data_IF_872896179703
#
_entry.id   IF_872896179703
#
_cell.length_a   1.000
_cell.length_b   1.000
_cell.length_c   1.000
_cell.angle_alpha   90.00
_cell.angle_beta   90.00
_cell.angle_gamma   90.00
#
_symmetry.space_group_name_H-M   'P 1'
#
loop_
_entity.id
_entity.type
_entity.pdbx_description
1 polymer ?
#
# COMPACT_ATOMS: atom_id res chain seq x y z
N UNK A 1 18.25 5.48 8.36
CA UNK A 1 16.40 5.32 7.99
C UNK A 1 16.20 3.71 7.70
N UNK A 2 15.23 3.31 8.40
CA UNK A 2 14.25 1.65 7.73
C UNK A 2 13.28 2.44 7.00
N UNK A 3 12.24 1.48 6.19
CA UNK A 3 11.43 1.58 5.82
C UNK A 3 9.87 0.99 7.11
N UNK A 4 10.80 -0.21 8.00
CA UNK A 4 10.05 -0.57 9.00
C UNK A 4 11.13 -1.26 10.25
N UNK A 5 10.94 -1.29 11.50
CA UNK A 5 11.59 -1.99 12.22
C UNK A 5 10.84 -3.32 12.48
N UNK A 6 9.29 -3.72 12.06
CA UNK A 6 9.11 -5.01 12.13
C UNK A 6 8.82 -5.16 10.60
N UNK A 7 8.95 -6.67 10.02
CA UNK A 7 8.96 -6.95 8.41
C UNK A 7 8.26 -8.60 8.62
N UNK A 8 7.82 -8.78 7.68
CA UNK A 8 6.73 -10.06 7.91
C UNK A 8 7.48 -10.73 6.61
N UNK A 9 7.03 -11.97 6.00
CA UNK A 9 6.96 -12.69 4.49
C UNK A 9 7.93 -11.73 3.63
N UNK A 10 7.57 -11.46 2.57
CA UNK A 10 8.29 -11.24 1.52
C UNK A 10 8.20 -9.30 1.34
N UNK A 11 7.98 -8.82 3.00
CA UNK A 11 8.13 -7.45 2.56
C UNK A 11 9.02 -7.14 2.40
N UNK A 12 9.60 -5.72 1.59
CA UNK A 12 10.84 -4.78 1.31
C UNK A 12 11.14 -4.34 2.24
N UNK A 13 12.57 -4.04 2.77
CA UNK A 13 12.82 -3.11 3.67
C UNK A 13 13.91 -2.34 2.88
N UNK A 14 13.34 -0.70 2.69
CA UNK A 14 13.91 -0.37 2.21
C UNK A 14 14.96 0.60 3.16
N UNK A 15 16.28 0.73 3.01
CA UNK A 15 17.22 1.80 3.66
C UNK A 15 17.92 2.97 3.00
N UNK A 16 17.58 3.74 4.14
CA UNK A 16 17.94 5.11 3.50
C UNK A 16 18.96 5.80 4.30
N UNK A 17 20.20 6.15 3.60
CA UNK A 17 21.56 6.74 4.28
C UNK A 17 21.74 8.37 3.85
N UNK A 18 21.37 9.11 4.56
CA UNK A 18 21.59 10.54 4.99
C UNK A 18 22.59 11.04 5.11
N UNK A 19 23.77 11.07 4.22
CA UNK A 19 25.20 11.12 5.13
C UNK A 19 26.03 12.59 4.24
N UNK A 20 25.60 13.54 4.83
CA UNK A 20 26.32 15.10 4.27
C UNK A 20 27.45 14.35 3.37
N UNK A 21 28.53 13.77 3.72
CA UNK A 21 29.84 14.06 3.23
C UNK A 21 29.84 13.23 2.05
N UNK A 22 28.86 12.48 1.87
CA UNK A 22 28.66 11.69 0.66
C UNK A 22 27.60 12.25 -0.23
N UNK A 23 27.05 13.17 0.09
CA UNK A 23 25.91 13.66 -0.62
C UNK A 23 26.05 14.85 -1.87
N UNK A 24 26.77 14.61 -2.45
CA UNK A 24 27.43 15.61 -3.56
C UNK A 24 26.94 14.52 -4.79
N UNK A 25 26.24 15.10 -5.36
CA UNK A 25 25.83 13.99 -6.78
C UNK A 25 26.32 14.92 -7.98
N UNK A 26 27.51 15.68 -8.13
CA UNK A 26 28.42 16.29 -9.24
C UNK A 26 29.64 15.71 -8.92
N UNK A 27 30.25 14.75 -8.15
CA UNK A 27 32.08 14.58 -8.17
C UNK A 27 31.59 13.08 -8.09
N UNK A 28 32.76 11.90 -8.48
CA UNK A 28 32.91 10.67 -8.59
C UNK A 28 33.32 10.80 -7.09
N UNK A 29 32.60 9.53 -5.93
CA UNK A 29 32.91 9.72 -4.89
C UNK A 29 33.71 8.07 -5.20
N UNK A 30 35.23 8.24 -4.51
CA UNK A 30 36.26 6.96 -4.74
C UNK A 30 35.87 5.80 -3.55
N UNK A 31 35.08 6.35 -2.45
CA UNK A 31 34.93 5.39 -1.45
C UNK A 31 33.28 5.41 -1.15
N UNK A 32 33.07 4.74 -1.58
CA UNK A 32 31.11 5.07 -1.85
C UNK A 32 30.98 3.83 -0.39
N UNK A 33 30.03 4.60 0.04
CA UNK A 33 29.43 3.67 1.48
C UNK A 33 28.66 2.66 0.92
N UNK A 34 28.50 1.79 2.25
CA UNK A 34 28.03 0.39 2.42
C UNK A 34 27.06 0.77 3.93
N UNK A 35 26.66 -0.29 3.54
CA UNK A 35 25.19 -0.76 5.39
C UNK A 35 25.85 -2.19 5.72
N UNK A 36 25.33 -2.34 6.82
CA UNK A 36 25.59 -3.79 7.41
C UNK A 36 24.48 -4.08 7.96
N UNK A 37 24.18 -5.21 7.03
CA UNK A 37 23.01 -6.43 7.70
C UNK A 37 23.49 -7.19 7.99
N UNK A 38 22.90 -7.99 9.27
CA UNK A 38 23.52 -9.41 10.16
C UNK A 38 24.88 -9.61 10.03
N UNK A 39 25.55 -8.78 10.26
CA UNK A 39 26.84 -8.58 10.45
C UNK A 39 27.80 -8.37 9.11
N UNK A 40 27.05 -8.29 7.81
CA UNK A 40 27.57 -8.30 6.55
C UNK A 40 27.44 -7.07 6.18
N UNK A 41 28.55 -6.55 4.73
CA UNK A 41 28.48 -5.36 4.38
C UNK A 41 27.90 -5.26 3.02
N UNK A 42 27.27 -4.29 2.62
CA UNK A 42 26.46 -4.50 0.70
C UNK A 42 26.33 -2.98 1.06
N UNK A 43 26.22 -2.43 -0.29
CA UNK A 43 26.72 -2.13 -1.24
C UNK A 43 25.13 -0.80 -0.99
N UNK A 44 24.91 0.25 -1.23
CA UNK A 44 24.19 1.57 -1.58
C UNK A 44 24.81 1.97 -2.68
N UNK A 45 23.31 2.70 -2.93
CA UNK A 45 23.37 3.25 -5.01
C UNK A 45 23.14 4.94 -4.44
N UNK A 46 23.47 5.79 -4.81
CA UNK A 46 23.09 7.14 -4.85
C UNK A 46 22.22 7.74 -5.26
N UNK A 47 21.02 8.00 -5.04
CA UNK A 47 20.13 8.70 -5.84
C UNK A 47 20.17 10.34 -6.04
N UNK A 48 19.45 10.42 -7.12
CA UNK A 48 19.69 11.84 -7.53
C UNK A 48 19.83 13.40 -6.32
N UNK A 49 18.88 12.48 -5.77
CA UNK A 49 18.52 13.78 -3.96
C UNK A 49 19.63 13.76 -3.02
N UNK A 50 20.97 13.24 -3.56
CA UNK A 50 21.82 12.90 -2.60
C UNK A 50 21.86 12.06 -1.37
N UNK A 51 20.48 11.43 -1.35
CA UNK A 51 20.76 10.26 -0.36
C UNK A 51 21.25 8.98 -0.85
N UNK A 52 21.51 8.10 -0.27
CA UNK A 52 22.22 6.32 -0.76
C UNK A 52 20.78 5.90 -0.32
N UNK A 53 20.09 4.76 -1.09
CA UNK A 53 19.55 3.44 -1.04
C UNK A 53 20.12 2.39 -1.29
N UNK A 54 19.04 1.25 -0.52
CA UNK A 54 19.50 0.06 -1.25
C UNK A 54 18.06 -0.28 -0.27
N UNK A 55 17.31 -1.95 -1.28
CA UNK A 55 16.63 -2.54 -1.07
C UNK A 55 16.81 -3.80 -0.58
N UNK A 56 16.33 -4.23 0.31
CA UNK A 56 16.11 -5.78 0.48
C UNK A 56 15.57 -6.91 1.36
N UNK A 57 15.01 -8.20 1.02
CA UNK A 57 14.27 -9.11 1.43
C UNK A 57 14.58 -10.29 1.73
N UNK A 58 13.65 -10.92 2.34
CA UNK A 58 14.25 -12.23 2.93
C UNK A 58 14.23 -13.13 1.71
N UNK A 59 15.41 -14.04 1.51
CA UNK A 59 15.22 -14.22 0.48
C UNK A 59 14.66 -16.28 0.09
N UNK A 60 14.28 -16.85 1.18
CA UNK A 60 13.32 -17.79 1.33
C UNK A 60 12.04 -17.20 1.52
N UNK A 61 11.47 -16.38 1.62
CA UNK A 61 10.13 -15.82 1.29
C UNK A 61 9.72 -15.66 0.11
N UNK A 62 10.77 -14.55 -0.18
CA UNK A 62 10.68 -13.84 -1.92
C UNK A 62 10.42 -14.85 -3.03
N UNK A 63 11.58 -15.73 -2.80
CA UNK A 63 11.74 -17.34 -3.60
C UNK A 63 10.28 -17.71 -3.74
N UNK A 64 9.56 -18.00 -2.55
CA UNK A 64 8.26 -18.41 -2.83
C UNK A 64 7.00 -17.87 -3.27
N UNK A 65 7.03 -16.65 -3.45
CA UNK A 65 6.30 -15.60 -3.61
C UNK A 65 6.17 -15.17 -5.01
N UNK A 66 7.75 -15.31 -5.47
CA UNK A 66 7.96 -15.01 -6.76
C UNK A 66 6.92 -15.76 -8.03
N UNK A 67 6.94 -17.45 -7.32
CA UNK A 67 6.95 -18.21 -8.05
C UNK A 67 5.02 -18.66 -8.34
N UNK A 68 4.48 -17.81 -7.40
CA UNK A 68 2.87 -17.97 -7.36
C UNK A 68 2.35 -16.65 -8.61
N UNK A 69 1.27 -16.87 -8.69
CA UNK A 69 0.69 -15.71 -9.59
C UNK A 69 -0.32 -15.43 -8.45
N UNK A 70 0.16 -14.71 -7.28
CA UNK A 70 -0.08 -14.17 -6.23
C UNK A 70 -0.35 -12.34 -6.14
N UNK A 71 0.56 -12.01 -7.20
CA UNK A 71 0.87 -10.32 -7.21
C UNK A 71 1.80 -10.20 -6.52
N UNK A 72 3.08 -10.93 -6.31
CA UNK A 72 4.64 -10.34 -5.73
C UNK A 72 5.28 -10.96 -6.13
N UNK A 73 5.74 -10.59 -7.67
CA UNK A 73 6.40 -10.52 -8.36
C UNK A 73 7.89 -9.81 -8.37
N UNK A 74 9.29 -10.24 -7.95
CA UNK A 74 10.56 -9.74 -7.97
C UNK A 74 11.25 -9.69 -8.64
N UNK A 75 10.90 -10.53 -10.12
CA UNK A 75 11.57 -10.60 -11.57
C UNK A 75 12.36 -12.21 -11.24
N UNK A 76 13.80 -11.66 -11.63
CA UNK A 76 14.54 -12.53 -11.62
C UNK A 76 15.51 -12.66 -10.58
N UNK A 77 16.23 -13.74 -10.36
CA UNK A 77 16.93 -13.83 -9.11
C UNK A 77 18.42 -13.83 -9.52
N UNK A 78 19.41 -13.00 -10.07
CA UNK A 78 20.53 -13.07 -10.07
C UNK A 78 21.55 -13.62 -9.37
N UNK A 79 21.65 -15.14 -9.33
CA UNK A 79 22.48 -15.77 -8.33
C UNK A 79 24.32 -15.26 -8.26
N UNK A 80 24.31 -15.38 -9.74
CA UNK A 80 25.96 -14.53 -9.52
C UNK A 80 26.26 -13.03 -9.32
N UNK A 81 25.08 -12.06 -8.96
CA UNK A 81 24.87 -11.13 -9.32
C UNK A 81 24.45 -10.05 -10.33
N UNK A 82 24.63 -8.91 -9.92
CA UNK A 82 24.75 -8.00 -11.38
C UNK A 82 25.85 -7.31 -11.49
N UNK A 83 26.16 -6.97 -12.94
CA UNK A 83 27.42 -6.45 -13.50
C UNK A 83 27.23 -5.53 -14.71
N UNK A 84 28.12 -4.54 -14.99
CA UNK A 84 28.26 -3.43 -15.97
C UNK A 84 28.23 -3.87 -17.29
N UNK A 85 28.69 -5.10 -17.17
CA UNK A 85 28.89 -6.07 -18.68
C UNK A 85 28.85 -7.64 -18.74
N UNK A 86 28.54 -8.07 -20.23
CA UNK A 86 28.18 -9.76 -19.76
C UNK A 86 29.53 -10.51 -19.67
N UNK A 87 30.28 -9.97 -18.41
CA UNK A 87 31.31 -10.31 -17.52
C UNK A 87 31.12 -10.75 -16.21
N UNK A 88 31.92 -11.20 -15.67
CA UNK A 88 32.15 -11.87 -14.01
C UNK A 88 32.45 -11.05 -13.53
N UNK A 89 33.38 -10.34 -13.65
CA UNK A 89 34.82 -9.35 -13.12
C UNK A 89 34.08 -7.90 -12.58
N UNK A 90 33.60 -7.19 -14.02
CA UNK A 90 32.78 -6.04 -13.90
C UNK A 90 31.40 -5.72 -12.83
N UNK A 91 31.16 -6.43 -11.69
CA UNK A 91 30.03 -6.32 -10.85
C UNK A 91 29.67 -5.27 -10.34
N UNK A 92 28.52 -4.92 -10.37
CA UNK A 92 27.55 -3.70 -9.93
C UNK A 92 27.24 -4.37 -8.35
N UNK A 93 26.97 -5.21 -8.04
CA UNK A 93 26.44 -6.36 -6.79
C UNK A 93 27.11 -7.91 -7.03
N UNK A 94 27.63 -7.95 -6.23
CA UNK A 94 28.34 -9.34 -5.94
C UNK A 94 27.50 -10.16 -5.43
N UNK A 95 26.72 -11.63 -5.65
CA UNK A 95 25.87 -11.88 -5.12
C UNK A 95 26.66 -13.47 -5.30
N UNK A 96 26.00 -14.76 -4.21
CA UNK A 96 25.82 -15.77 -3.70
C UNK A 96 27.47 -16.03 -2.73
N UNK A 97 27.51 -14.66 -1.95
CA UNK A 97 28.08 -14.37 -0.54
C UNK A 97 28.01 -14.31 0.77
N UNK A 98 28.28 -14.39 1.58
CA UNK A 98 27.65 -14.93 2.58
C UNK A 98 26.37 -14.87 3.05
N UNK A 99 25.58 -14.24 3.29
CA UNK A 99 24.20 -14.37 3.59
C UNK A 99 22.91 -13.71 2.70
N UNK A 100 24.05 -13.18 1.49
CA UNK A 100 23.33 -12.75 0.15
C UNK A 100 23.26 -13.67 -0.88
N UNK A 101 22.07 -14.35 -0.93
CA UNK A 101 21.74 -15.42 -2.40
C UNK A 101 21.95 -15.05 -3.71
N UNK A 102 21.28 -14.13 -4.17
CA UNK A 102 20.99 -13.09 -5.07
C UNK A 102 20.25 -12.05 -4.92
N UNK A 103 20.47 -11.30 -6.39
CA UNK A 103 19.71 -9.93 -6.31
C UNK A 103 18.45 -9.98 -7.38
N UNK A 104 17.32 -9.61 -7.03
CA UNK A 104 16.32 -9.51 -7.84
C UNK A 104 16.23 -8.12 -8.78
N UNK A 105 15.83 -8.84 -10.26
CA UNK A 105 16.20 -7.39 -11.14
C UNK A 105 15.34 -8.14 -12.18
N UNK A 106 14.49 -6.49 -13.25
CA UNK A 106 14.16 -6.96 -14.38
C UNK A 106 15.18 -7.06 -15.68
N UNK A 107 15.08 -8.46 -15.64
CA UNK A 107 16.15 -9.01 -16.30
C UNK A 107 15.70 -10.06 -17.38
N UNK A 108 15.41 -10.34 -18.74
CA UNK A 108 15.12 -11.13 -19.64
C UNK A 108 15.12 -12.52 -19.25
N UNK A 109 13.99 -13.10 -18.95
CA UNK A 109 13.77 -14.76 -18.63
C UNK A 109 14.60 -15.80 -19.07
N UNK A 110 15.05 -15.29 -20.61
CA UNK A 110 15.69 -16.14 -21.71
C UNK A 110 16.92 -15.96 -21.76
N UNK A 111 17.28 -15.33 -21.16
CA UNK A 111 19.01 -15.10 -20.84
C UNK A 111 19.67 -15.49 -19.43
N UNK A 112 20.94 -15.80 -20.03
CA UNK A 112 21.26 -16.31 -18.65
C UNK A 112 21.53 -15.33 -17.51
N UNK A 113 22.70 -15.72 -16.60
CA UNK A 113 22.82 -15.10 -15.86
C UNK A 113 23.99 -14.05 -16.55
N UNK A 114 24.63 -14.61 -17.35
CA UNK A 114 25.54 -13.58 -17.88
C UNK A 114 25.82 -14.15 -19.94
N UNK A 115 25.97 -13.10 -20.38
CA UNK A 115 26.79 -13.71 -21.80
C UNK A 115 26.21 -13.24 -23.44
N UNK A 116 25.06 -12.89 -22.77
CA UNK A 116 23.97 -12.22 -23.64
C UNK A 116 23.34 -11.13 -23.15
N UNK A 117 22.95 -9.96 -23.96
CA UNK A 117 22.23 -8.89 -23.92
C UNK A 117 21.03 -9.58 -22.97
N UNK A 118 20.59 -8.34 -21.68
CA UNK A 118 18.92 -8.69 -20.90
C UNK A 118 19.42 -9.39 -19.76
N UNK A 119 20.54 -9.88 -20.10
CA UNK A 119 21.21 -11.08 -18.61
C UNK A 119 21.22 -10.16 -17.50
N UNK A 120 21.55 -10.94 -16.22
CA UNK A 120 21.83 -10.23 -14.92
C UNK A 120 22.83 -9.30 -14.73
N UNK A 121 23.81 -9.69 -15.51
CA UNK A 121 25.19 -9.43 -16.17
C UNK A 121 24.83 -7.92 -16.66
N UNK A 122 23.88 -7.74 -18.10
CA UNK A 122 23.92 -6.60 -19.20
C UNK A 122 22.45 -6.77 -18.65
N UNK A 123 22.21 -5.77 -17.71
CA UNK A 123 20.58 -5.57 -17.46
C UNK A 123 20.15 -4.50 -18.65
N UNK A 124 20.96 -3.33 -18.95
CA UNK A 124 20.48 -2.28 -19.34
C UNK A 124 20.84 -2.18 -21.80
N UNK A 125 21.49 -3.75 -21.33
CA UNK A 125 21.48 -4.17 -23.05
C UNK A 125 19.80 -4.90 -23.55
N UNK A 126 19.38 -5.26 -24.40
CA UNK A 126 18.48 -6.29 -24.74
C UNK A 126 18.22 -6.36 -26.45
N UNK A 127 18.07 -8.15 -26.38
CA UNK A 127 18.22 -8.42 -28.02
C UNK A 127 17.80 -7.90 -28.85
N UNK A 128 18.24 -8.04 -29.61
CA UNK A 128 17.80 -6.60 -31.48
C UNK A 128 16.25 -6.37 -31.23
N UNK A 129 15.19 -7.22 -31.89
CA UNK A 129 13.96 -6.74 -31.77
C UNK A 129 12.72 -6.66 -30.54
N UNK A 130 13.30 -6.90 -29.31
CA UNK A 130 13.04 -7.13 -27.95
C UNK A 130 13.82 -5.53 -27.05
N UNK A 131 14.37 -4.78 -28.12
CA UNK A 131 14.94 -3.50 -27.56
C UNK A 131 13.87 -2.56 -28.34
N UNK A 132 12.73 -2.10 -27.75
CA UNK A 132 11.68 -1.94 -28.05
C UNK A 132 11.03 -0.88 -26.67
N UNK A 133 10.57 0.47 -26.75
CA UNK A 133 9.99 1.36 -25.49
C UNK A 133 8.94 0.67 -25.17
N UNK A 134 8.40 -0.19 -25.66
CA UNK A 134 6.76 -0.44 -25.65
C UNK A 134 6.63 -2.20 -25.22
N UNK A 135 8.25 -3.19 -25.18
CA UNK A 135 8.18 -4.06 -25.30
C UNK A 135 8.55 -5.03 -23.47
N UNK A 136 6.96 -5.46 -22.82
CA UNK A 136 7.34 -6.29 -21.82
C UNK A 136 7.99 -7.63 -21.45
N UNK A 137 8.71 -8.03 -22.47
CA UNK A 137 9.91 -9.04 -22.21
C UNK A 137 10.71 -9.36 -21.11
N UNK A 138 10.51 -8.61 -20.43
CA UNK A 138 11.64 -8.59 -19.35
C UNK A 138 10.51 -8.79 -17.81
N UNK A 139 10.93 -9.20 -17.01
CA UNK A 139 10.09 -9.42 -15.83
C UNK A 139 10.03 -7.53 -15.06
N UNK A 140 8.95 -7.24 -14.76
CA UNK A 140 8.80 -6.00 -14.25
C UNK A 140 8.17 -6.18 -12.78
N UNK A 141 9.77 -5.95 -12.27
CA UNK A 141 9.70 -5.88 -10.84
C UNK A 141 8.72 -4.18 -10.10
N UNK A 142 8.77 -3.47 -10.86
CA UNK A 142 8.14 -2.04 -10.68
C UNK A 142 6.71 -2.03 -10.69
N UNK A 143 6.09 -3.18 -11.54
CA UNK A 143 4.79 -2.69 -11.80
C UNK A 143 4.20 -3.63 -10.46
N UNK A 144 4.92 -4.18 -9.19
CA UNK A 144 4.03 -4.94 -8.00
C UNK A 144 4.75 -4.41 -6.59
N UNK A 145 5.97 -4.46 -6.64
CA UNK A 145 7.14 -3.81 -5.91
C UNK A 145 8.30 -2.90 -6.23
N UNK A 146 8.35 -1.56 -5.56
CA UNK A 146 9.73 -0.83 -5.61
C UNK A 146 8.96 0.18 -6.82
N UNK A 147 7.74 0.75 -6.73
CA UNK A 147 6.78 1.07 -7.73
C UNK A 147 7.18 2.76 -7.78
N UNK A 148 7.50 3.36 -6.54
CA UNK A 148 8.34 4.38 -6.74
C UNK A 148 9.91 4.87 -6.09
N UNK A 149 10.92 3.97 -6.52
CA UNK A 149 11.91 3.98 -6.33
C UNK A 149 12.76 5.25 -7.18
N UNK A 150 13.60 5.77 -6.34
CA UNK A 150 14.41 6.98 -7.01
C UNK A 150 15.43 6.49 -7.88
N UNK A 151 15.20 7.88 -8.95
CA UNK A 151 16.22 7.72 -10.13
C UNK A 151 17.76 7.89 -9.30
N UNK A 152 18.35 6.78 -9.71
CA UNK A 152 20.32 7.11 -9.43
C UNK A 152 20.61 8.68 -9.76
N UNK A 153 21.56 9.22 -9.19
CA UNK A 153 22.48 10.34 -9.49
C UNK A 153 23.30 9.65 -10.98
N UNK A 154 23.81 10.85 -11.42
CA UNK A 154 24.90 10.42 -12.86
C UNK A 154 26.08 11.78 -12.05
N UNK A 155 26.94 11.61 -11.65
CA UNK A 155 27.87 12.80 -11.93
C UNK A 155 28.63 13.65 -12.80
N UNK A 156 28.44 12.50 -13.84
CA UNK A 156 29.42 12.98 -15.17
C UNK A 156 28.58 13.36 -16.41
N UNK A 157 27.55 13.46 -16.22
CA UNK A 157 26.21 13.40 -17.22
C UNK A 157 26.61 12.58 -18.48
N UNK A 158 27.23 11.25 -18.20
CA UNK A 158 27.32 10.63 -18.88
C UNK A 158 26.48 9.71 -19.51
N UNK A 159 26.11 9.56 -20.95
CA UNK A 159 25.19 9.24 -22.20
C UNK A 159 24.63 7.52 -21.32
N UNK A 160 23.98 7.36 -21.07
CA UNK A 160 22.82 5.73 -21.31
C UNK A 160 23.43 4.90 -21.90
N UNK A 161 24.24 3.88 -21.32
CA UNK A 161 25.07 2.65 -22.11
C UNK A 161 26.82 3.49 -22.44
N UNK A 162 27.24 4.62 -22.29
CA UNK A 162 28.39 4.93 -22.56
C UNK A 162 29.52 4.04 -21.39
N UNK A 163 30.72 4.12 -22.25
CA UNK A 163 31.80 3.42 -21.25
C UNK A 163 32.36 4.43 -20.78
N UNK A 164 32.57 3.69 -19.21
CA UNK A 164 32.35 4.83 -18.00
C UNK A 164 31.09 5.46 -17.52
N UNK A 165 30.12 5.39 -17.64
CA UNK A 165 28.88 5.55 -17.07
C UNK A 165 29.20 4.94 -15.97
N UNK A 166 28.35 5.87 -14.61
CA UNK A 166 28.49 5.52 -13.53
C UNK A 166 27.17 5.84 -12.70
N UNK A 167 26.15 5.62 -12.98
CA UNK A 167 25.27 5.98 -12.36
C UNK A 167 25.21 5.04 -11.23
N UNK A 168 24.19 5.64 -9.97
CA UNK A 168 24.47 5.53 -8.41
C UNK A 168 25.91 5.38 -7.93
N UNK A 169 26.78 6.05 -8.44
CA UNK A 169 28.30 5.71 -8.33
C UNK A 169 29.00 4.54 -8.07
N UNK A 170 28.03 3.26 -8.71
CA UNK A 170 28.24 2.39 -8.77
C UNK A 170 28.04 1.54 -10.09
N UNK A 171 28.26 2.45 -11.44
CA UNK A 171 28.73 1.55 -12.58
C UNK A 171 27.17 1.43 -13.22
N UNK A 172 25.94 1.66 -12.49
CA UNK A 172 24.53 1.49 -13.03
C UNK A 172 24.46 2.13 -14.50
N UNK A 173 23.65 1.71 -15.50
CA UNK A 173 23.21 1.96 -16.20
C UNK A 173 21.19 1.91 -16.69
N UNK A 174 21.16 2.50 -17.54
CA UNK A 174 19.98 2.38 -18.09
C UNK A 174 19.75 2.45 -19.68
N UNK A 175 18.80 1.55 -20.27
CA UNK A 175 18.86 1.38 -21.86
C UNK A 175 18.16 2.26 -22.91
N UNK A 176 18.59 3.23 -23.36
CA UNK A 176 18.18 4.09 -23.83
C UNK A 176 17.06 4.25 -24.91
N UNK A 177 16.60 3.38 -24.95
CA UNK A 177 15.18 2.87 -26.05
C UNK A 177 13.71 2.40 -24.84
N UNK A 178 14.41 1.36 -24.10
CA UNK A 178 13.15 0.80 -23.26
C UNK A 178 13.39 1.50 -21.60
N UNK A 179 14.25 1.82 -21.08
CA UNK A 179 14.17 2.13 -19.78
C UNK A 179 14.55 1.40 -18.88
N UNK A 180 14.89 -0.32 -19.09
CA UNK A 180 15.24 -0.91 -18.41
C UNK A 180 16.54 -0.86 -18.11
N UNK A 181 17.14 -0.94 -16.55
CA UNK A 181 18.40 -1.18 -16.13
C UNK A 181 18.72 -2.07 -15.31
N UNK A 182 19.74 -1.89 -14.29
CA UNK A 182 20.29 -2.77 -13.16
C UNK A 182 19.33 -1.85 -11.88
N UNK A 183 18.77 -0.75 -12.05
CA UNK A 183 18.21 0.06 -10.96
C UNK A 183 16.63 0.17 -11.26
N UNK A 184 15.46 -0.01 -10.41
CA UNK A 184 15.97 -1.08 -8.84
C UNK A 184 15.98 -2.04 -9.01
N UNK A 185 16.54 -2.31 -7.90
CA UNK A 185 16.85 -3.75 -7.49
C UNK A 185 16.92 -4.57 -5.92
N UNK A 186 16.74 -5.65 -5.83
CA UNK A 186 16.48 -5.89 -4.14
C UNK A 186 17.67 -6.86 -4.04
N UNK A 187 18.25 -6.94 -2.89
CA UNK A 187 19.24 -8.07 -2.52
C UNK A 187 18.27 -8.94 -2.00
N UNK A 188 18.51 -10.33 -2.21
CA UNK A 188 17.93 -11.69 -1.59
C UNK A 188 19.11 -11.63 -0.13
N UNK A 189 18.31 -11.41 1.05
CA UNK A 189 19.70 -11.89 1.89
C UNK A 189 18.53 -13.04 3.18
N UNK A 190 19.22 -14.07 3.73
CA UNK A 190 18.81 -14.87 4.57
C UNK A 190 18.37 -13.86 5.88
N UNK A 191 17.22 -13.78 6.60
CA UNK A 191 17.15 -12.96 7.22
C UNK A 191 17.12 -14.18 8.64
N UNK A 192 17.56 -13.16 9.74
CA UNK A 192 17.22 -14.10 11.01
C UNK A 192 15.55 -13.27 11.73
N UNK A 193 15.70 -13.99 12.94
CA UNK A 193 14.44 -13.52 13.55
C UNK A 193 14.58 -11.59 14.39
N UNK A 194 15.85 -11.59 14.30
CA UNK A 194 16.40 -9.97 14.76
C UNK A 194 17.38 -9.69 14.29
N UNK A 195 17.48 -9.02 13.17
CA UNK A 195 18.88 -8.20 12.20
C UNK A 195 18.73 -6.39 12.97
N UNK A 196 20.16 -6.44 12.10
CA UNK A 196 20.62 -4.99 12.70
C UNK A 196 21.14 -4.66 11.43
N UNK A 197 20.57 -3.23 11.07
CA UNK A 197 20.95 -2.29 10.39
C UNK A 197 21.83 -1.53 11.25
N UNK A 198 22.91 -1.25 10.11
CA UNK A 198 24.34 -0.11 10.52
C UNK A 198 24.88 0.41 10.12
N UNK A 199 24.92 1.29 9.88
CA UNK A 199 25.77 2.56 9.37
C UNK A 199 26.48 3.54 10.16
N UNK A 200 27.43 4.08 10.15
CA UNK A 200 28.93 5.35 10.29
C UNK A 200 28.91 5.26 12.05
N UNK A 201 28.43 4.14 12.40
CA UNK A 201 28.75 3.66 14.07
C UNK A 201 26.98 4.15 14.23
N UNK A 202 25.43 4.29 13.67
CA UNK A 202 24.42 4.43 13.87
C UNK A 202 23.76 2.75 13.55
N UNK A 203 22.90 2.24 14.74
CA UNK A 203 22.56 1.08 14.16
C UNK A 203 20.73 1.33 14.59
N UNK A 204 20.34 0.38 13.83
CA UNK A 204 18.68 -0.03 14.26
C UNK A 204 17.89 -1.22 14.09
N UNK A 205 17.60 -2.19 15.25
CA UNK A 205 17.12 -3.38 14.95
C UNK A 205 15.97 -3.36 14.14
N UNK A 206 15.88 -4.63 14.30
CA UNK A 206 14.81 -4.86 12.88
C UNK A 206 14.46 -6.24 13.12
N UNK A 207 13.15 -6.78 13.65
CA UNK A 207 12.74 -7.93 13.71
C UNK A 207 12.19 -8.11 12.77
N UNK A 208 11.88 -9.79 11.97
CA UNK A 208 11.48 -10.56 11.17
C UNK A 208 10.81 -11.76 11.89
N UNK A 209 9.74 -11.48 11.07
CA UNK A 209 8.43 -12.85 12.09
C UNK A 209 7.06 -11.99 11.91
N UNK A 210 6.20 -12.97 12.73
CA UNK A 210 4.86 -12.10 13.12
C UNK A 210 4.77 -11.17 13.38
N UNK A 211 3.69 -10.38 12.66
CA UNK A 211 3.47 -9.18 13.34
C UNK A 211 2.15 -9.25 14.34
N UNK A 212 1.54 -10.16 14.51
CA UNK A 212 0.11 -9.92 15.00
C UNK A 212 0.05 -8.87 16.36
N UNK A 213 1.40 -8.78 17.22
CA UNK A 213 1.62 -7.91 17.99
C UNK A 213 1.58 -6.04 17.60
N UNK A 214 1.54 -6.11 16.54
CA UNK A 214 2.17 -5.23 15.70
C UNK A 214 0.23 -4.33 15.05
N UNK A 215 -0.15 -5.40 15.26
CA UNK A 215 -1.93 -4.78 14.24
C UNK A 215 -2.68 -3.99 15.37
N UNK A 216 -3.85 -3.55 14.49
CA UNK A 216 -5.07 -2.92 14.81
C UNK A 216 -6.42 -2.63 13.84
N UNK A 217 -6.77 -2.90 14.22
CA UNK A 217 -8.88 -2.70 13.79
C UNK A 217 -9.48 -1.14 14.46
N UNK A 218 -9.86 -0.18 13.34
CA UNK A 218 -10.91 0.66 13.99
C UNK A 218 -11.59 1.36 13.22
N UNK A 219 -12.85 1.25 13.51
CA UNK A 219 -13.99 1.92 12.62
C UNK A 219 -14.69 3.00 13.21
N UNK A 220 -14.58 4.47 12.00
CA UNK A 220 -14.83 5.60 12.20
C UNK A 220 -16.37 5.75 12.71
N UNK A 221 -17.33 5.23 12.13
CA UNK A 221 -18.78 4.79 13.23
C UNK A 221 -18.84 4.00 13.50
N UNK A 222 -19.22 3.47 14.93
CA UNK A 222 -19.83 2.37 15.46
C UNK A 222 -20.77 2.19 15.37
N UNK A 223 -21.48 3.42 15.27
CA UNK A 223 -22.96 3.17 15.61
C UNK A 223 -23.82 3.75 14.25
N UNK A 224 -23.47 3.42 13.19
CA UNK A 224 -24.05 4.24 11.91
C UNK A 224 -25.25 3.84 12.08
N UNK A 225 -26.43 4.90 11.01
CA UNK A 225 -28.00 4.18 10.86
C UNK A 225 -27.83 3.41 9.59
N UNK A 226 -29.15 3.84 8.41
CA UNK A 226 -29.31 3.09 6.98
C UNK A 226 -28.23 3.72 5.84
N UNK A 227 -28.24 3.25 4.95
CA UNK A 227 -27.14 4.00 4.03
C UNK A 227 -25.86 4.86 4.55
N UNK A 228 -25.59 4.44 5.61
CA UNK A 228 -23.80 5.00 5.87
C UNK A 228 -22.52 4.46 5.60
N UNK A 229 -21.96 5.13 4.90
CA UNK A 229 -20.51 4.82 4.67
C UNK A 229 -19.74 3.57 6.02
N UNK A 230 -19.34 2.79 5.23
CA UNK A 230 -18.46 1.97 6.54
C UNK A 230 -16.95 2.53 6.48
N UNK A 231 -16.23 3.05 6.70
CA UNK A 231 -14.83 3.66 7.14
C UNK A 231 -13.92 2.67 8.62
N UNK A 232 -13.60 1.48 7.83
CA UNK A 232 -12.35 0.53 8.36
C UNK A 232 -11.21 0.76 8.07
N UNK A 233 -10.57 0.84 9.21
CA UNK A 233 -9.11 1.15 9.32
C UNK A 233 -8.53 -0.28 9.88
N UNK A 234 -6.90 -0.54 8.92
CA UNK A 234 -6.11 -1.80 9.72
C UNK A 234 -4.90 -1.06 10.20
N UNK A 235 -3.90 -1.40 10.73
CA UNK A 235 -2.51 -1.76 10.91
C UNK A 235 -2.24 -3.08 10.69
N UNK A 236 -1.01 -3.02 10.07
CA UNK A 236 -0.27 -4.51 10.05
C UNK A 236 0.97 -3.78 8.99
N UNK A 237 2.08 -3.80 9.89
CA UNK A 237 3.00 -4.20 9.10
C UNK A 237 3.29 -5.12 7.57
N UNK A 238 2.30 -6.43 7.94
CA UNK A 238 3.03 -7.86 7.45
C UNK A 238 2.34 -7.64 5.93
N UNK A 239 1.47 -6.22 5.92
CA UNK A 239 0.59 -6.25 4.65
C UNK A 239 1.41 -4.71 3.63
N UNK A 240 2.84 -4.53 4.24
CA UNK A 240 3.80 -3.60 3.93
C UNK A 240 4.57 -4.18 3.03
N UNK A 241 4.75 -4.13 1.33
CA UNK A 241 5.37 -5.57 1.04
C UNK A 241 6.45 -4.28 0.55
N UNK A 242 5.89 -3.21 -0.76
CA UNK A 242 6.12 -2.12 -1.46
C UNK A 242 6.93 -0.92 -0.66
N UNK A 243 8.13 -0.76 -0.07
CA UNK A 243 8.36 0.00 0.81
C UNK A 243 8.48 1.59 -0.01
N UNK A 244 7.71 2.17 -1.09
CA UNK A 244 8.15 2.88 -2.19
C UNK A 244 6.56 3.32 -2.44
N UNK A 245 5.33 2.30 -3.01
CA UNK A 245 3.86 2.72 -3.03
C UNK A 245 3.46 2.41 -2.12
N UNK A 246 1.91 2.69 -2.28
CA UNK A 246 1.16 2.32 -1.57
C UNK A 246 0.27 0.91 -1.86
N UNK A 247 0.50 -0.44 -1.12
CA UNK A 247 0.23 -1.78 -1.02
C UNK A 247 -1.74 -1.33 -1.33
N UNK A 248 -1.57 -2.55 -1.78
CA UNK A 248 -3.77 -2.77 -2.25
C UNK A 248 -3.85 -3.78 -1.44
N UNK A 249 -4.68 -4.29 -0.62
CA UNK A 249 -5.09 -5.74 -0.30
C UNK A 249 -6.70 -6.11 -0.49
N UNK A 250 -6.84 -6.96 -1.27
CA UNK A 250 -8.77 -7.47 -1.20
C UNK A 250 -9.01 -8.62 -0.15
N UNK A 251 -9.72 -8.70 0.81
CA UNK A 251 -10.25 -9.07 1.61
C UNK A 251 -11.92 -9.72 1.41
N UNK A 252 -12.12 -11.54 1.72
CA UNK A 252 -12.86 -11.50 2.07
C UNK A 252 -14.14 -11.45 2.89
N UNK A 253 -15.10 -10.47 3.49
CA UNK A 253 -15.40 -10.85 4.85
C UNK A 253 -16.01 -12.02 5.77
N UNK A 254 -16.26 -12.72 4.16
CA UNK A 254 -17.08 -14.09 4.93
C UNK A 254 -16.23 -15.20 4.88
N UNK A 255 -15.06 -15.12 4.59
CA UNK A 255 -13.57 -16.15 4.52
C UNK A 255 -13.01 -16.51 5.74
N UNK A 256 -12.95 -17.73 6.04
CA UNK A 256 -12.27 -18.27 6.68
C UNK A 256 -11.08 -18.68 7.41
N UNK A 257 -10.04 -18.77 8.37
CA UNK A 257 -8.99 -19.41 8.01
C UNK A 257 -8.62 -20.43 7.35
N UNK A 258 -9.37 -21.20 7.04
CA UNK A 258 -9.39 -22.55 5.81
C UNK A 258 -9.20 -22.38 4.46
N UNK A 259 -9.79 -21.18 3.93
CA UNK A 259 -10.63 -20.77 2.61
C UNK A 259 -10.08 -18.72 2.77
N UNK A 260 -9.06 -18.26 3.18
CA UNK A 260 -9.01 -16.92 3.24
C UNK A 260 -9.53 -15.95 2.02
N UNK A 261 -9.19 -16.29 1.21
CA UNK A 261 -9.63 -15.23 -0.11
C UNK A 261 -8.79 -14.25 0.15
N UNK A 262 -7.71 -14.36 0.27
CA UNK A 262 -6.76 -12.71 0.62
C UNK A 262 -6.17 -12.40 -0.85
N UNK A 263 -5.93 -11.26 -0.81
CA UNK A 263 -5.39 -10.96 -2.72
C UNK A 263 -5.05 -9.69 -2.50
N UNK A 264 -3.73 -9.37 -3.24
CA UNK A 264 -2.95 -8.73 -3.77
C UNK A 264 -3.49 -7.76 -4.83
N UNK A 265 -4.22 -6.56 -4.47
CA UNK A 265 -4.69 -5.70 -5.58
C UNK A 265 -4.28 -5.30 -6.60
N UNK A 266 -2.81 -5.16 -6.35
CA UNK A 266 -1.92 -3.84 -6.77
C UNK A 266 -1.71 -3.62 -8.06
N UNK A 267 -1.97 -5.14 -8.92
CA UNK A 267 -2.55 -4.79 -10.33
C UNK A 267 -3.55 -6.39 -10.56
N UNK A 268 -4.28 -5.83 -9.78
CA UNK A 268 -5.55 -6.29 -10.13
C UNK A 268 -6.34 -7.56 -10.98
N UNK A 269 -5.15 -8.84 -11.36
CA UNK A 269 -5.38 -9.82 -11.99
C UNK A 269 -5.11 -11.05 -11.05
N UNK A 270 -4.44 -10.69 -9.77
CA UNK A 270 -3.79 -11.88 -9.18
C UNK A 270 -4.71 -13.26 -8.40
N UNK A 271 -4.23 -14.57 -8.42
CA UNK A 271 -4.75 -15.05 -7.82
C UNK A 271 -4.91 -15.11 -6.06
N UNK A 272 -5.90 -15.76 -5.12
CA UNK A 272 -6.17 -15.24 -4.12
C UNK A 272 -5.19 -16.53 -3.34
N UNK A 273 -4.27 -15.79 -2.20
CA UNK A 273 -3.70 -16.89 -1.50
C UNK A 273 -4.72 -17.95 -0.84
N UNK A 274 -3.76 -18.88 -0.92
CA UNK A 274 -4.89 -19.81 0.45
C UNK A 274 -4.01 -19.90 1.64
N UNK A 275 -4.60 -21.01 2.55
CA UNK A 275 -4.11 -20.53 3.90
C UNK A 275 -2.61 -21.27 4.25
N UNK A 276 -2.00 -21.87 2.82
CA UNK A 276 -0.90 -22.09 2.74
C UNK A 276 0.42 -21.45 2.96
N UNK A 277 -0.14 -20.70 1.81
CA UNK A 277 0.78 -19.27 1.35
C UNK A 277 0.65 -18.30 2.06
N UNK A 278 -0.80 -17.99 2.75
CA UNK A 278 -0.75 -17.09 4.29
C UNK A 278 0.26 -17.85 5.29
N UNK A 279 0.16 -18.96 5.08
CA UNK A 279 0.78 -19.45 6.86
C UNK A 279 2.77 -19.24 5.98
N UNK A 280 2.90 -19.40 4.79
CA UNK A 280 4.61 -19.10 4.30
C UNK A 280 4.62 -17.71 4.92
N UNK A 281 3.62 -16.75 4.80
CA UNK A 281 4.23 -15.19 4.75
C UNK A 281 4.31 -15.19 6.64
N UNK A 282 4.01 -16.39 6.75
CA UNK A 282 3.92 -16.35 8.56
C UNK A 282 2.70 -15.66 8.97
N UNK A 283 1.75 -15.43 8.58
CA UNK A 283 0.41 -15.06 9.40
C UNK A 283 -0.04 -15.86 10.21
N UNK A 284 -0.81 -15.00 11.15
CA UNK A 284 -1.61 -16.35 11.87
C UNK A 284 -3.19 -15.82 12.72
N UNK A 285 -3.21 -14.52 13.07
CA UNK A 285 -4.54 -14.07 13.29
C UNK A 285 -3.93 -12.42 12.43
N UNK A 286 -3.11 -12.18 12.05
CA UNK A 286 -3.37 -10.90 11.03
C UNK A 286 -3.19 -11.49 9.40
N UNK A 287 -2.75 -10.63 8.92
CA UNK A 287 -3.23 -10.75 6.75
C UNK A 287 -4.53 -11.24 6.57
N UNK A 288 -5.87 -11.17 7.39
CA UNK A 288 -7.23 -11.92 7.28
C UNK A 288 -8.26 -11.10 7.98
N UNK A 289 -8.97 -9.76 7.05
CA UNK A 289 -9.84 -9.37 7.41
C UNK A 289 -11.23 -10.21 7.07
N UNK A 290 -12.10 -10.32 8.77
CA UNK A 290 -13.00 -10.94 8.50
C UNK A 290 -14.43 -10.12 8.74
N UNK A 291 -15.50 -10.57 8.84
CA UNK A 291 -16.94 -10.39 9.73
C UNK A 291 -17.79 -11.29 9.99
N UNK A 292 -18.27 -11.53 10.95
CA UNK A 292 -18.86 -12.43 11.39
C UNK A 292 -20.60 -12.62 11.43
N UNK A 293 -20.56 -11.57 10.56
CA UNK A 293 -22.04 -11.45 9.55
C UNK A 293 -21.84 -9.93 8.59
N UNK A 294 -22.80 -10.38 7.35
CA UNK A 294 -22.81 -9.11 6.26
C UNK A 294 -24.24 -8.46 5.79
N UNK A 295 -24.65 -9.45 6.78
CA UNK A 295 -26.54 -9.32 6.40
C UNK A 295 -26.90 -7.65 6.38
N UNK A 296 -26.22 -6.65 6.73
CA UNK A 296 -26.52 -5.21 7.05
C UNK A 296 -25.69 -4.44 6.45
N UNK A 297 -24.66 -5.04 5.52
CA UNK A 297 -23.72 -4.58 4.29
C UNK A 297 -24.00 -4.40 3.10
N UNK A 298 -23.90 -3.41 2.31
CA UNK A 298 -23.82 -3.52 0.64
C UNK A 298 -22.66 -2.77 0.35
N UNK A 299 -21.94 -3.32 -1.28
CA UNK A 299 -21.50 -2.53 -2.11
C UNK A 299 -22.60 -1.87 -3.08
N UNK A 300 -23.48 -0.67 -3.06
CA UNK A 300 -24.29 -0.09 -3.63
C UNK A 300 -25.62 -1.07 -3.21
N UNK A 301 -25.76 -1.94 -4.53
CA UNK A 301 -27.15 -2.76 -4.53
C UNK A 301 -26.75 -4.47 -4.12
N UNK A 302 -25.48 -4.43 -3.95
CA UNK A 302 -24.95 -6.20 -3.76
C UNK A 302 -24.23 -6.06 -2.68
N UNK A 303 -24.22 -7.63 -2.03
CA UNK A 303 -23.56 -7.59 -0.97
C UNK A 303 -22.07 -7.36 -0.83
N UNK A 304 -22.00 -7.01 0.08
CA UNK A 304 -20.35 -6.81 0.51
C UNK A 304 -19.41 -8.45 0.44
N UNK A 305 -19.17 -8.53 -0.61
CA UNK A 305 -18.04 -9.74 -0.62
C UNK A 305 -17.17 -9.68 -0.64
N UNK A 306 -16.38 -8.64 -1.20
CA UNK A 306 -14.97 -8.44 -0.61
C UNK A 306 -14.85 -6.76 -0.73
N UNK A 307 -13.45 -6.65 0.47
CA UNK A 307 -13.34 -5.46 1.05
C UNK A 307 -12.07 -4.80 0.05
N UNK A 308 -11.93 -3.71 -0.87
CA UNK A 308 -10.61 -3.18 -0.97
C UNK A 308 -10.13 -2.63 0.07
N UNK A 309 -8.83 -2.98 0.49
CA UNK A 309 -8.09 -1.92 1.72
C UNK A 309 -6.69 -1.46 1.21
N UNK A 310 -6.51 0.25 1.05
CA UNK A 310 -5.84 0.36 0.42
C UNK A 310 -4.64 1.04 1.15
N UNK A 311 -3.45 1.24 1.33
CA UNK A 311 -2.01 1.64 1.98
C UNK A 311 -2.33 3.11 1.84
N UNK A 312 -2.52 4.20 3.14
CA UNK A 312 -2.70 5.61 3.47
C UNK A 312 -1.51 6.09 2.93
N UNK A 313 -0.56 5.73 2.41
CA UNK A 313 0.42 6.45 1.60
C UNK A 313 1.57 4.92 1.40
N UNK A 314 2.67 5.22 0.92
CA UNK A 314 3.77 4.40 0.94
C UNK A 314 4.64 4.24 2.05
N UNK A 315 4.26 2.66 2.63
CA UNK A 315 5.21 2.42 3.62
C UNK A 315 4.47 2.99 4.94
N UNK A 316 3.39 3.14 5.24
CA UNK A 316 2.60 3.81 6.29
C UNK A 316 1.88 2.49 7.25
N UNK A 317 2.42 1.40 6.58
CA UNK A 317 1.48 -0.16 6.96
C UNK A 317 -0.06 0.20 7.66
N UNK A 318 -0.88 1.33 7.48
CA UNK A 318 -1.96 1.77 7.53
C UNK A 318 -2.98 1.48 6.15
N UNK A 319 -3.69 0.98 6.41
CA UNK A 319 -4.97 0.63 5.10
C UNK A 319 -6.20 0.66 5.22
N UNK A 320 -6.64 1.74 4.78
CA UNK A 320 -8.49 2.29 4.61
C UNK A 320 -9.11 1.48 3.58
N UNK A 321 -10.63 1.61 4.26
CA UNK A 321 -11.90 0.56 3.18
C UNK A 321 -12.50 2.21 2.40
N UNK A 322 -11.91 2.92 2.35
CA UNK A 322 -11.92 4.10 1.43
C UNK A 322 -10.56 5.03 1.00
N UNK A 323 -11.66 6.16 -0.49
CA UNK A 323 -10.53 6.62 -1.02
C UNK A 323 -10.05 8.24 0.00
N UNK A 324 -9.03 8.61 -0.44
CA UNK A 324 -8.50 9.90 -0.57
C UNK A 324 -9.46 10.99 -0.63
N UNK A 325 -11.02 11.00 -1.32
CA UNK A 325 -11.73 12.03 -0.76
C UNK A 325 -12.76 11.18 -0.06
N UNK A 326 -12.76 10.08 0.75
CA UNK A 326 -13.56 9.96 2.11
C UNK A 326 -14.47 9.38 1.18
N UNK A 327 -14.48 8.53 0.16
CA UNK A 327 -15.85 7.62 -0.16
C UNK A 327 -15.26 6.31 -0.19
N UNK A 328 -16.27 5.78 0.93
CA UNK A 328 -16.32 4.14 0.91
C UNK A 328 -16.53 2.94 0.01
N UNK A 329 -15.98 1.70 0.09
CA UNK A 329 -15.57 0.37 -0.72
C UNK A 329 -17.22 0.23 -0.28
N UNK A 330 -17.82 0.06 0.86
CA UNK A 330 -19.17 -0.19 1.27
C UNK A 330 -19.60 0.32 2.28
N UNK A 331 -21.16 0.05 2.26
CA UNK A 331 -22.33 1.21 3.36
C UNK A 331 -22.81 -0.05 3.60
N UNK A 332 -23.84 0.64 4.94
CA UNK A 332 -24.67 -0.38 5.64
C UNK A 332 -26.10 -0.28 4.47
N UNK A 333 -27.02 -0.68 4.41
CA UNK A 333 -28.02 -1.27 3.73
C UNK A 333 -29.20 -0.19 4.18
N UNK A 334 -30.26 -0.12 2.87
CA UNK A 334 -31.53 0.19 3.26
C UNK A 334 -32.49 -0.53 4.34
N UNK A 335 -32.80 0.64 5.42
CA UNK A 335 -33.94 -0.46 6.24
C UNK A 335 -33.25 -1.22 7.21
N UNK A 336 -31.57 -0.81 7.39
CA UNK A 336 -31.06 -1.96 8.20
C UNK A 336 -31.84 -1.78 9.68
N UNK A 337 -31.86 -3.47 9.82
CA UNK A 337 -32.41 -3.75 11.10
C UNK A 337 -31.76 -3.07 12.24
N UNK A 338 -32.28 -2.49 13.05
CA UNK A 338 -32.16 -1.61 14.47
C UNK A 338 -31.57 -2.45 15.35
N UNK A 339 -30.34 -1.99 16.03
CA UNK A 339 -29.59 -3.14 16.99
C UNK A 339 -28.86 -4.69 16.47
N UNK A 340 -29.15 -4.75 15.39
CA UNK A 340 -27.90 -5.43 14.47
C UNK A 340 -26.49 -5.30 14.79
N UNK A 341 -25.70 -6.04 15.40
CA UNK A 341 -24.26 -6.03 15.49
C UNK A 341 -23.50 -7.01 14.38
N UNK A 342 -22.34 -6.33 14.00
CA UNK A 342 -21.30 -7.06 13.39
C UNK A 342 -20.00 -6.65 13.69
N UNK A 343 -19.89 -7.67 14.15
CA UNK A 343 -18.26 -7.52 14.03
C UNK A 343 -16.79 -7.88 13.47
N UNK A 344 -15.80 -6.74 13.10
CA UNK A 344 -15.39 -6.42 12.24
C UNK A 344 -14.03 -7.51 12.92
N UNK A 345 -12.88 -8.24 12.69
CA UNK A 345 -12.06 -9.10 13.37
C UNK A 345 -10.73 -9.08 12.53
N UNK A 346 -9.51 -8.61 12.77
CA UNK A 346 -8.10 -8.23 12.40
C UNK A 346 -6.86 -8.58 13.00
N UNK A 347 -5.99 -9.30 12.98
CA UNK A 347 -5.09 -9.74 13.89
C UNK A 347 -5.26 -9.75 15.56
N UNK A 348 -6.54 -10.81 15.78
CA UNK A 348 -6.23 -10.91 16.77
C UNK A 348 -7.09 -9.87 17.73
N UNK A 349 -7.66 -8.76 16.95
CA UNK A 349 -8.58 -7.74 17.61
C UNK A 349 -9.87 -7.95 16.80
N UNK A 350 -10.79 -6.83 16.98
CA UNK A 350 -11.86 -6.51 16.85
C UNK A 350 -12.80 -5.90 17.33
N UNK A 351 -13.71 -5.18 16.16
CA UNK A 351 -14.16 -3.74 16.40
C UNK A 351 -15.81 -3.95 16.39
N UNK A 352 -16.50 -3.69 17.13
CA UNK A 352 -18.34 -3.54 16.64
C UNK A 352 -18.79 -2.48 15.64
N UNK A 353 -19.94 -2.52 15.05
CA UNK A 353 -20.55 -1.86 14.30
C UNK A 353 -21.90 -2.59 15.08
N UNK A 354 -22.94 -1.69 15.57
CA UNK A 354 -24.29 -1.47 15.79
C UNK A 354 -25.09 -0.89 15.56
N UNK A 355 -25.82 -0.97 14.43
CA UNK A 355 -27.22 -0.20 13.81
C UNK A 355 -28.10 0.38 14.28
N UNK A 356 -27.65 1.86 14.64
CA UNK A 356 -28.26 2.37 16.07
C UNK A 356 -29.28 4.02 15.03
N UNK A 357 -30.27 3.40 15.74
CA UNK A 357 -31.61 4.70 15.14
C UNK A 357 -31.30 5.98 16.52
N UNK A 358 -31.29 7.42 16.09
CA UNK A 358 -31.50 8.57 16.99
C UNK A 358 -32.52 8.76 16.31
N UNK A 359 -33.30 9.76 18.05
CA UNK A 359 -34.43 11.06 17.40
C UNK A 359 -34.04 12.17 16.96
N UNK A 360 -34.34 12.81 16.01
CA UNK A 360 -34.10 14.20 15.32
C UNK A 360 -34.07 15.04 16.66
N UNK A 361 -33.30 16.42 17.35
CA UNK A 361 -33.25 16.60 18.01
C UNK A 361 -34.52 18.68 17.49
N UNK A 362 -35.46 19.00 17.69
CA UNK A 362 -35.73 20.33 17.54
C UNK A 362 -35.98 21.64 18.63
N UNK A 363 -35.29 22.70 18.23
CA UNK A 363 -35.01 23.70 19.43
C UNK A 363 -35.75 24.93 18.53
N UNK A 364 -35.82 25.75 19.01
CA UNK A 364 -37.02 27.32 18.78
C UNK A 364 -36.26 27.98 19.69
N UNK A 365 -35.34 29.22 19.36
CA UNK A 365 -35.12 30.44 20.11
C UNK A 365 -35.38 31.86 19.12
N UNK A 366 -36.46 31.80 19.95
CA UNK A 366 -37.11 33.81 19.31
C UNK A 366 -36.36 34.71 20.38
N UNK A 367 -35.88 34.13 21.35
CA UNK A 367 -35.33 35.53 22.39
C UNK A 367 -36.81 35.80 23.29
N UNK A 368 -37.44 36.72 23.88
CA UNK A 368 -38.46 36.49 25.01
C UNK A 368 -38.99 37.03 24.13
N UNK A 369 -40.20 38.23 24.19
CA UNK A 369 -41.32 38.24 23.71
C UNK A 369 -40.95 38.18 21.96
N UNK A 370 -41.27 37.64 21.05
CA UNK A 370 -41.26 37.22 19.74
C UNK A 370 -42.36 38.24 19.36
N UNK A 371 -41.89 39.36 18.55
CA UNK A 371 -42.51 40.50 18.08
C UNK A 371 -42.20 40.58 16.61
N UNK A 372 -43.68 40.50 15.94
CA UNK A 372 -43.54 40.95 14.34
C UNK A 372 -42.37 41.57 13.57
N UNK A 373 -41.54 41.13 12.68
CA UNK A 373 -40.22 41.49 12.18
C UNK A 373 -38.86 41.27 12.67
N UNK A 374 -38.72 40.35 13.57
CA UNK A 374 -38.21 39.99 13.99
C UNK A 374 -37.54 38.58 13.99
N UNK A 375 -35.93 38.08 13.44
CA UNK A 375 -36.08 36.43 13.68
C UNK A 375 -36.33 35.54 14.58
N UNK A 376 -36.25 34.13 14.31
CA UNK A 376 -36.61 33.46 15.42
C UNK A 376 -35.55 32.24 14.51
N UNK A 377 -34.97 31.46 15.31
CA UNK A 377 -34.07 30.31 14.72
C UNK A 377 -34.72 29.68 15.19
N UNK A 378 -34.80 27.89 14.14
CA UNK A 378 -35.31 26.50 14.66
C UNK A 378 -34.24 26.05 14.04
N UNK A 379 -33.58 25.13 14.96
CA UNK A 379 -32.64 24.02 14.76
C UNK A 379 -32.95 23.19 14.88
N UNK A 380 -33.13 22.41 14.00
CA UNK A 380 -33.22 21.03 13.58
C UNK A 380 -31.69 20.10 13.96
N UNK A 381 -31.58 18.98 14.66
CA UNK A 381 -30.21 18.12 14.50
C UNK A 381 -30.51 17.06 14.61
N UNK A 382 -29.98 16.43 13.67
CA UNK A 382 -30.55 14.98 13.26
C UNK A 382 -28.85 14.14 13.26
N UNK A 383 -28.61 13.42 14.20
CA UNK A 383 -27.23 12.61 14.09
C UNK A 383 -27.22 11.53 12.94
N UNK A 384 -28.14 11.34 12.19
CA UNK A 384 -27.84 10.24 11.19
C UNK A 384 -27.67 11.07 9.69
N UNK A 385 -28.27 11.67 9.68
CA UNK A 385 -28.69 12.30 8.66
C UNK A 385 -26.94 12.69 7.51
N UNK A 386 -26.18 12.85 8.30
CA UNK A 386 -24.88 12.70 7.70
C UNK A 386 -24.13 11.32 7.56
N UNK A 387 -24.11 10.59 6.00
CA UNK A 387 -24.03 9.17 5.96
C UNK A 387 -22.52 9.19 5.78
N UNK A 388 -21.44 10.11 5.40
CA UNK A 388 -20.26 9.77 4.93
C UNK A 388 -19.12 10.30 6.52
N UNK A 389 -18.99 9.22 7.30
CA UNK A 389 -17.91 10.11 8.76
C UNK A 389 -17.00 11.20 8.37
N UNK A 390 -16.60 11.35 7.15
CA UNK A 390 -15.24 11.77 6.97
C UNK A 390 -15.68 13.46 6.66
N UNK A 391 -16.71 13.24 5.89
CA UNK A 391 -17.26 14.77 5.73
C UNK A 391 -18.50 15.36 6.03
N UNK A 392 -19.00 16.59 5.87
CA UNK A 392 -20.05 17.40 6.14
C UNK A 392 -20.94 17.26 4.71
N UNK A 393 -22.13 16.66 4.63
CA UNK A 393 -22.80 16.12 3.53
C UNK A 393 -24.20 17.25 3.79
N UNK A 394 -24.03 18.13 2.36
CA UNK A 394 -25.13 18.77 1.87
C UNK A 394 -27.01 18.31 1.55
N UNK A 395 -27.65 18.17 2.55
CA UNK A 395 -28.97 17.69 2.36
C UNK A 395 -29.97 18.10 1.12
N UNK A 396 -30.08 17.62 -0.09
CA UNK A 396 -30.55 17.78 -1.59
C UNK A 396 -32.03 17.53 -1.07
N UNK A 397 -32.83 18.29 -1.26
CA UNK A 397 -34.71 18.56 -1.12
C UNK A 397 -34.91 17.81 -2.09
N UNK A 398 -34.83 17.15 -3.63
CA UNK A 398 -34.84 16.47 -4.69
C UNK A 398 -34.62 14.31 -4.10
N UNK A 399 -33.43 14.57 -2.85
CA UNK A 399 -33.24 13.20 -2.62
C UNK A 399 -34.35 12.57 -1.96
N UNK A 400 -34.49 11.12 -2.24
CA UNK A 400 -35.96 10.75 -1.65
C UNK A 400 -35.57 9.89 -0.19
N UNK A 401 -34.46 9.56 0.08
CA UNK A 401 -33.77 9.16 0.83
C UNK A 401 -33.14 10.30 2.19
N UNK A 402 -33.34 11.25 2.09
CA UNK A 402 -33.28 12.34 2.94
C UNK A 402 -34.43 12.60 3.38
N UNK A 403 -34.51 12.27 4.66
CA UNK A 403 -35.66 13.11 5.67
C UNK A 403 -35.32 14.74 5.91
N UNK A 404 -36.10 15.73 5.10
CA UNK A 404 -35.81 16.92 5.24
C UNK A 404 -37.34 17.26 6.02
N UNK A 405 -36.49 18.21 7.10
CA UNK A 405 -37.83 18.81 8.15
C UNK A 405 -38.61 19.71 7.08
N UNK A 406 -39.64 19.73 7.18
CA UNK A 406 -40.35 21.33 6.43
C UNK A 406 -41.30 21.71 7.60
N UNK A 407 -41.35 22.75 6.95
CA UNK A 407 -42.55 23.47 8.45
C UNK A 407 -42.93 24.52 7.41
N UNK A 408 -44.33 24.41 7.79
CA UNK A 408 -45.47 24.89 7.68
C UNK A 408 -45.97 25.79 8.71
N UNK A 409 -46.05 27.33 7.90
CA UNK A 409 -46.28 28.41 8.82
C UNK A 409 -48.29 29.23 8.29
N UNK A 410 -48.42 28.92 9.07
CA UNK A 410 -50.57 29.41 9.47
C UNK A 410 -51.66 28.42 8.35
N UNK A 411 -52.58 28.36 8.79
CA UNK A 411 -53.90 28.04 7.91
C UNK A 411 -53.47 27.88 6.21
N UNK A 412 -52.88 27.19 5.47
CA UNK A 412 -52.78 27.65 3.98
C UNK A 412 -51.40 27.57 3.67
N UNK A 413 -50.14 27.72 4.44
CA UNK A 413 -49.17 27.63 3.92
C UNK A 413 -48.34 26.64 2.99
N UNK A 414 -47.62 27.09 2.14
CA UNK A 414 -46.78 25.92 1.01
C UNK A 414 -46.14 25.41 1.80
N UNK A 415 -45.39 24.35 1.19
CA UNK A 415 -45.27 23.60 1.55
C UNK A 415 -43.55 23.34 0.18
N UNK A 416 -42.52 23.36 0.72
CA UNK A 416 -41.42 23.72 0.17
C UNK A 416 -41.51 21.90 -1.00
N UNK A 417 -41.85 20.81 -0.29
CA UNK A 417 -41.80 19.75 -1.13
C UNK A 417 -42.28 19.38 -2.54
N UNK A 418 -43.86 20.59 -2.65
CA UNK A 418 -44.48 20.44 -4.24
C UNK A 418 -44.82 22.01 -4.67
N UNK A 419 -44.75 22.84 -3.87
CA UNK A 419 -45.03 24.17 -4.52
C UNK A 419 -47.04 23.97 -4.36
N UNK A 420 -47.36 23.33 -3.66
CA UNK A 420 -48.86 22.93 -3.96
C UNK A 420 -49.46 23.28 -2.29
N UNK A 421 -50.80 24.09 -2.17
CA UNK A 421 -51.35 24.47 -0.89
C UNK A 421 -51.75 23.23 -0.36
N UNK A 422 -51.14 23.11 0.64
CA UNK A 422 -51.95 21.86 1.54
C UNK A 422 -53.25 21.75 2.10
N UNK A 423 -53.83 20.87 1.88
CA UNK A 423 -55.29 20.37 2.50
C UNK A 423 -55.02 19.67 3.65
#
# INVERSE_FOLDING_TARGET
TVSSTSIQGAAVLEIVVNDPDYSDTTVDISATPTFEFGGQEYNLQQAVNGKWYAYIVDSSQSQLFDVDENGQEFGILCLSGTAIDETTTNLIEPAATGNLVGVWAAAYNISAQSGADGSCHDLDGMVASLDTATTTSRSDLTAVVLTGAPSLSNHDDSAAGATGIDMGQRGHSINGTSGYGSWPSILAIDFTDDNVVAYGGDSISVTYGNTDSETSIELANRNPGDRAEVHLTITDPALNIDPTGSDIWIFDLSATAATPTVKIGNNGTNTAMDATELGQMGCVDNCRLSSDAESVLATGENTVDLVTMTETGANTGVFESFDVNGAAEFQTIAEAAADTNTVFSYGGNSVDMIITYSDATISFDAGGDWSPGQAATVTVTDWEANKNPTSAETLSVGDETAKIPTIQMGTGGLTLANGEAGA
#
